data_IF_217436165303
#
_entry.id   IF_217436165303
#
_cell.length_a   1.000
_cell.length_b   1.000
_cell.length_c   1.000
_cell.angle_alpha   90.00
_cell.angle_beta   90.00
_cell.angle_gamma   90.00
#
_symmetry.space_group_name_H-M   'P 1'
#
loop_
_entity.id
_entity.type
_entity.pdbx_description
1 polymer ?
#
# COMPACT_ATOMS: atom_id res chain seq x y z
N UNK A 1 40.32 -56.14 -43.34
CA UNK A 1 41.15 -56.20 -43.89
C UNK A 1 42.44 -55.52 -42.35
N UNK A 2 43.52 -56.18 -42.19
CA UNK A 2 44.44 -55.78 -41.34
C UNK A 2 44.34 -53.87 -41.13
N UNK A 3 45.11 -53.58 -40.11
CA UNK A 3 46.00 -54.07 -39.45
C UNK A 3 46.55 -52.70 -38.51
N UNK A 4 47.08 -52.66 -37.16
CA UNK A 4 47.24 -52.43 -36.07
C UNK A 4 48.73 -50.68 -36.28
N UNK A 5 48.71 -50.26 -35.52
CA UNK A 5 49.84 -49.80 -34.93
C UNK A 5 49.80 -48.68 -33.55
N UNK A 6 49.40 -48.59 -32.54
CA UNK A 6 50.68 -48.57 -31.51
C UNK A 6 51.09 -47.49 -31.06
N UNK A 7 51.19 -46.91 -29.75
CA UNK A 7 51.49 -45.58 -28.77
C UNK A 7 51.36 -45.94 -27.48
N UNK A 8 52.31 -46.08 -26.48
CA UNK A 8 51.75 -46.03 -25.09
C UNK A 8 51.87 -44.54 -24.73
N UNK A 9 51.18 -44.55 -23.72
CA UNK A 9 51.03 -44.77 -21.87
C UNK A 9 51.82 -43.04 -21.75
N UNK A 10 50.56 -42.45 -20.92
CA UNK A 10 51.30 -41.30 -19.60
C UNK A 10 49.79 -41.13 -19.04
N UNK A 11 49.62 -41.65 -18.22
CA UNK A 11 49.11 -40.56 -16.45
C UNK A 11 48.27 -39.96 -16.60
N UNK A 12 46.79 -40.70 -16.11
CA UNK A 12 45.74 -40.18 -14.73
C UNK A 12 46.22 -38.71 -13.66
N UNK A 13 45.65 -37.84 -14.51
CA UNK A 13 45.31 -37.06 -13.58
C UNK A 13 43.86 -36.31 -14.10
N UNK A 14 43.16 -36.50 -14.37
CA UNK A 14 41.76 -35.52 -14.69
C UNK A 14 40.59 -36.30 -13.97
N UNK A 15 40.45 -37.25 -13.22
CA UNK A 15 39.59 -37.43 -12.90
C UNK A 15 38.83 -36.90 -11.48
N UNK A 16 40.53 -36.37 -10.72
CA UNK A 16 40.24 -36.00 -9.18
C UNK A 16 39.70 -34.86 -9.13
N UNK A 17 39.19 -33.82 -9.96
CA UNK A 17 39.23 -32.44 -10.03
C UNK A 17 37.23 -32.23 -9.85
N UNK A 18 36.83 -33.06 -10.59
CA UNK A 18 35.40 -33.24 -11.01
C UNK A 18 34.50 -33.59 -9.78
N UNK A 19 34.99 -34.32 -8.76
CA UNK A 19 34.43 -35.20 -7.85
C UNK A 19 34.52 -34.01 -6.47
N UNK A 20 35.56 -33.63 -6.56
CA UNK A 20 36.11 -32.40 -5.73
C UNK A 20 34.87 -30.35 -5.37
N UNK A 21 34.53 -30.58 -6.46
CA UNK A 21 33.46 -29.69 -6.97
C UNK A 21 31.76 -29.52 -6.46
N UNK A 22 31.91 -31.21 -6.61
CA UNK A 22 30.26 -31.68 -6.33
C UNK A 22 30.24 -31.88 -4.72
N UNK A 23 31.37 -32.03 -4.06
CA UNK A 23 31.17 -32.21 -2.02
C UNK A 23 31.07 -30.91 -1.38
N UNK A 24 31.60 -29.49 -2.60
CA UNK A 24 31.47 -28.21 -2.07
C UNK A 24 30.17 -27.95 -1.93
N UNK A 25 29.49 -28.80 -2.70
CA UNK A 25 27.43 -27.94 -2.06
C UNK A 25 26.42 -28.99 -1.53
N UNK A 26 27.25 -29.88 -0.92
CA UNK A 26 26.82 -30.87 0.29
C UNK A 26 27.09 -30.57 1.63
N UNK A 27 28.01 -29.45 1.69
CA UNK A 27 28.14 -28.95 2.48
C UNK A 27 27.96 -27.37 3.02
N UNK A 28 27.09 -26.92 2.92
CA UNK A 28 26.05 -25.42 3.55
C UNK A 28 25.90 -25.98 4.58
N UNK A 29 26.56 -25.55 5.85
CA UNK A 29 26.13 -25.45 7.10
C UNK A 29 25.19 -25.26 7.50
N UNK A 30 24.44 -26.53 8.19
CA UNK A 30 23.31 -26.53 9.17
C UNK A 30 23.21 -25.44 9.61
N UNK A 31 22.35 -24.39 9.21
CA UNK A 31 21.69 -22.91 9.59
C UNK A 31 21.47 -23.22 10.75
N UNK A 32 21.90 -22.54 12.02
CA UNK A 32 21.32 -22.58 12.84
C UNK A 32 19.77 -22.50 13.05
N UNK A 33 18.94 -23.16 14.05
CA UNK A 33 17.27 -22.96 13.56
C UNK A 33 17.34 -21.38 14.33
N UNK A 34 17.23 -21.01 13.06
CA UNK A 34 16.24 -18.90 14.16
C UNK A 34 15.79 -19.57 14.97
N UNK A 35 16.45 -19.45 16.68
CA UNK A 35 15.52 -19.35 17.92
C UNK A 35 14.04 -19.32 17.75
N UNK A 36 13.30 -20.28 17.72
CA UNK A 36 11.31 -20.57 17.75
C UNK A 36 11.34 -19.95 18.58
N UNK A 37 11.36 -18.32 18.43
CA UNK A 37 10.65 -17.35 19.86
C UNK A 37 9.75 -18.58 20.74
N UNK A 38 10.11 -19.10 21.65
CA UNK A 38 9.20 -20.28 22.13
C UNK A 38 7.86 -19.60 22.91
N UNK A 39 6.89 -20.05 22.13
CA UNK A 39 5.57 -19.21 21.75
C UNK A 39 5.06 -19.82 23.42
N UNK A 40 5.51 -19.48 24.37
CA UNK A 40 4.31 -19.05 25.51
C UNK A 40 3.07 -18.97 24.97
N UNK A 41 1.97 -19.89 24.63
CA UNK A 41 1.08 -19.32 24.18
C UNK A 41 0.23 -19.45 25.34
N UNK A 42 0.14 -18.55 26.32
CA UNK A 42 -1.36 -17.41 26.37
C UNK A 42 -1.35 -16.99 25.39
N UNK A 43 -2.93 -17.18 25.41
CA UNK A 43 -3.44 -16.30 24.25
C UNK A 43 -3.40 -14.99 24.37
N UNK A 44 -2.12 -14.70 24.31
CA UNK A 44 -2.00 -13.24 23.92
C UNK A 44 -2.87 -12.32 22.74
N UNK A 45 -3.83 -11.94 23.51
CA UNK A 45 -4.88 -11.29 22.78
C UNK A 45 -3.27 -10.46 21.60
N UNK A 46 -3.97 -10.05 20.64
CA UNK A 46 -2.97 -9.00 19.19
C UNK A 46 -3.19 -8.17 19.62
N UNK A 47 -2.22 -7.30 19.79
CA UNK A 47 -2.00 -6.01 19.95
C UNK A 47 -2.46 -5.31 18.78
N UNK A 48 -3.66 -4.27 19.17
CA UNK A 48 -4.34 -3.68 17.86
C UNK A 48 -3.16 -2.42 17.12
N UNK A 49 -3.84 -2.37 15.64
CA UNK A 49 -2.93 -2.22 14.40
C UNK A 49 -3.20 -0.53 14.16
N UNK A 50 -2.33 0.20 14.05
CA UNK A 50 -2.96 1.40 13.21
C UNK A 50 -2.27 1.63 12.26
N UNK A 51 -2.87 2.03 11.03
CA UNK A 51 -2.05 2.27 9.67
C UNK A 51 -2.50 3.96 9.36
N UNK A 52 -1.07 4.56 9.40
CA UNK A 52 -1.10 5.84 9.05
C UNK A 52 -0.12 6.21 7.37
N UNK A 53 -1.04 6.40 6.63
CA UNK A 53 -0.68 6.40 5.53
C UNK A 53 0.30 7.62 5.00
N UNK A 54 1.37 7.51 4.02
CA UNK A 54 2.20 9.13 3.69
C UNK A 54 1.37 10.26 3.29
N UNK A 55 1.81 10.75 2.36
CA UNK A 55 1.18 11.74 1.57
C UNK A 55 0.21 11.05 -0.03
N UNK A 56 -0.78 11.68 -0.31
CA UNK A 56 -1.61 11.36 -0.59
C UNK A 56 -1.74 9.64 -0.92
N UNK A 57 -1.67 9.26 0.76
CA UNK A 57 -2.20 7.74 0.90
C UNK A 57 -3.50 7.50 1.10
N UNK A 58 -4.05 7.96 0.94
CA UNK A 58 -5.60 8.07 1.23
C UNK A 58 -6.51 8.73 0.27
N UNK A 59 -7.56 7.83 0.25
CA UNK A 59 -8.60 8.70 -0.84
C UNK A 59 -9.06 9.79 0.02
N UNK A 60 -9.53 10.83 -0.95
CA UNK A 60 -10.00 11.75 -0.92
C UNK A 60 -11.19 12.25 -1.45
N UNK A 61 -12.06 12.99 -0.95
CA UNK A 61 -13.88 13.31 -1.51
C UNK A 61 -13.64 14.86 -1.42
N UNK A 62 -14.62 15.23 -2.31
CA UNK A 62 -14.56 16.61 -2.63
C UNK A 62 -16.48 16.72 -2.54
N UNK A 63 -16.71 17.76 -2.76
CA UNK A 63 -18.40 18.54 -3.18
C UNK A 63 -17.96 19.84 -3.45
N UNK A 64 -18.75 20.16 -4.38
CA UNK A 64 -18.50 21.39 -5.36
C UNK A 64 -20.03 22.11 -5.10
N UNK A 65 -19.66 23.56 -4.93
CA UNK A 65 -21.12 24.66 -5.11
C UNK A 65 -19.49 25.94 -5.09
N UNK A 66 -19.19 26.15 -6.53
CA UNK A 66 -18.53 27.05 -7.04
C UNK A 66 -18.97 28.38 -8.00
N UNK A 67 -19.09 29.41 -7.48
CA UNK A 67 -18.80 30.42 -8.74
C UNK A 67 -18.60 30.12 -10.00
N UNK A 68 -17.78 30.32 -9.97
CA UNK A 68 -16.39 30.54 -11.18
C UNK A 68 -15.70 29.20 -11.29
N UNK A 69 -15.28 29.30 -12.38
CA UNK A 69 -14.64 27.75 -13.03
C UNK A 69 -13.44 28.21 -14.01
N UNK A 70 -12.56 27.76 -13.73
CA UNK A 70 -11.62 28.02 -14.98
C UNK A 70 -11.66 27.51 -16.28
N UNK A 71 -12.36 26.82 -16.50
CA UNK A 71 -12.64 26.08 -18.13
C UNK A 71 -14.03 26.06 -17.94
N UNK A 72 -15.06 25.75 -19.15
CA UNK A 72 -16.17 25.87 -19.32
C UNK A 72 -16.47 23.80 -19.05
N UNK A 73 -15.77 23.22 -19.12
CA UNK A 73 -15.83 21.58 -18.37
C UNK A 73 -16.06 21.17 -17.50
N UNK A 74 -15.43 22.61 -16.82
CA UNK A 74 -15.27 22.13 -15.04
C UNK A 74 -16.89 21.86 -14.71
N UNK A 75 -16.89 21.31 -13.74
CA UNK A 75 -18.28 20.98 -13.03
C UNK A 75 -18.40 22.48 -12.07
N UNK A 76 -18.84 22.80 -11.71
CA UNK A 76 -19.66 23.83 -10.50
C UNK A 76 -20.62 23.31 -9.73
N UNK A 77 -21.13 22.22 -9.52
CA UNK A 77 -22.01 21.40 -8.60
C UNK A 77 -21.94 20.17 -8.77
N UNK A 78 -21.62 19.72 -7.60
CA UNK A 78 -21.64 18.04 -7.67
C UNK A 78 -22.18 17.62 -6.08
N UNK A 79 -22.40 16.45 -5.97
CA UNK A 79 -22.44 15.61 -4.81
C UNK A 79 -20.86 15.38 -4.60
N UNK A 80 -20.72 14.33 -3.24
CA UNK A 80 -19.31 13.67 -3.18
C UNK A 80 -18.89 13.23 -4.23
N UNK A 81 -17.86 13.32 -4.50
CA UNK A 81 -17.25 12.51 -5.41
C UNK A 81 -15.47 12.24 -5.01
N UNK A 82 -14.74 11.11 -5.52
CA UNK A 82 -13.41 10.64 -5.22
C UNK A 82 -12.75 11.95 -5.84
N UNK A 83 -11.82 12.60 -5.14
CA UNK A 83 -11.35 13.64 -5.60
C UNK A 83 -9.45 12.98 -5.83
N UNK A 84 -9.32 11.77 -5.01
CA UNK A 84 -8.28 11.63 -4.99
C UNK A 84 -8.19 10.18 -4.54
N UNK A 85 -7.95 9.25 -5.46
CA UNK A 85 -7.37 9.20 -7.02
C UNK A 85 -8.26 8.90 -7.71
N UNK A 86 -8.77 9.40 -8.61
CA UNK A 86 -9.62 9.48 -9.63
C UNK A 86 -8.51 9.98 -11.39
N UNK A 87 -8.21 8.84 -12.20
CA UNK A 87 -7.36 8.92 -13.35
C UNK A 87 -8.44 9.66 -14.07
N UNK A 88 -9.32 9.40 -14.13
CA UNK A 88 -10.06 10.51 -15.48
C UNK A 88 -9.98 12.05 -15.54
N UNK A 89 -9.91 12.40 -13.94
CA UNK A 89 -9.91 13.79 -13.53
C UNK A 89 -8.02 14.18 -14.05
N UNK A 90 -7.24 13.48 -14.05
CA UNK A 90 -5.71 13.35 -14.27
C UNK A 90 -5.59 13.77 -16.13
N UNK A 91 -6.51 13.43 -16.89
CA UNK A 91 -6.55 13.64 -18.84
C UNK A 91 -6.30 14.99 -19.10
N UNK A 92 -5.76 15.22 -19.92
CA UNK A 92 -5.51 16.41 -20.73
C UNK A 92 -6.84 17.75 -20.35
N UNK A 93 -6.69 18.85 -20.41
CA UNK A 93 -7.98 20.19 -19.81
C UNK A 93 -8.72 19.59 -18.58
N UNK A 94 -8.74 18.36 -18.42
CA UNK A 94 -9.84 17.93 -17.27
C UNK A 94 -8.83 18.16 -15.74
N UNK A 95 -7.45 17.79 -15.87
CA UNK A 95 -6.21 18.36 -14.89
C UNK A 95 -6.54 20.03 -14.41
N UNK A 96 -6.90 20.41 -14.83
CA UNK A 96 -7.31 22.45 -14.92
C UNK A 96 -8.33 22.22 -13.70
N UNK A 97 -9.52 21.44 -14.46
CA UNK A 97 -10.50 21.30 -12.73
C UNK A 97 -9.94 20.80 -11.96
N UNK A 98 -9.40 19.89 -12.05
CA UNK A 98 -8.66 18.71 -10.63
C UNK A 98 -8.07 19.87 -9.80
N UNK A 99 -7.00 20.35 -10.31
CA UNK A 99 -5.63 21.18 -9.67
C UNK A 99 -6.48 22.90 -9.13
N UNK A 100 -7.67 23.29 -10.06
CA UNK A 100 -8.67 24.34 -9.00
C UNK A 100 -9.42 24.08 -7.98
N UNK A 101 -9.53 22.86 -8.01
CA UNK A 101 -10.32 21.94 -6.69
C UNK A 101 -9.80 21.48 -5.45
N UNK A 102 -8.04 20.88 -5.69
CA UNK A 102 -7.61 20.62 -4.82
C UNK A 102 -6.73 21.76 -4.42
N UNK A 103 -6.47 22.83 -4.96
CA UNK A 103 -5.49 23.52 -3.94
C UNK A 103 -5.94 24.31 -2.87
N UNK A 104 -4.69 24.70 -2.09
CA UNK A 104 -4.80 25.56 -0.97
C UNK A 104 -4.94 26.99 -1.09
N UNK A 105 -5.47 27.33 -0.70
CA UNK A 105 -5.80 29.09 -0.41
C UNK A 105 -4.84 29.49 1.04
N UNK A 106 -3.45 29.75 1.26
CA UNK A 106 -2.92 30.13 2.08
C UNK A 106 -3.01 31.84 2.57
N UNK A 107 -3.51 31.94 3.73
CA UNK A 107 -3.76 33.06 4.51
C UNK A 107 -2.00 33.62 5.11
N UNK A 108 -1.45 34.53 4.50
CA UNK A 108 0.22 34.87 5.20
C UNK A 108 -0.27 35.21 6.93
N UNK A 109 -1.73 36.06 6.75
CA UNK A 109 -1.93 37.12 8.13
C UNK A 109 -2.39 36.03 9.57
N UNK A 110 -2.99 34.61 8.89
CA UNK A 110 -2.71 33.86 10.07
C UNK A 110 -2.68 32.43 10.24
N UNK A 111 -1.59 32.66 8.62
CA UNK A 111 -0.85 30.72 8.65
C UNK A 111 -1.76 29.88 8.66
N UNK A 112 -2.41 30.10 7.84
CA UNK A 112 -3.32 28.79 7.85
C UNK A 112 -3.95 28.68 6.52
N UNK A 113 -4.51 27.64 6.00
CA UNK A 113 -4.73 27.14 4.89
C UNK A 113 -5.72 26.59 4.38
N UNK A 114 -6.78 26.93 3.48
CA UNK A 114 -8.43 26.44 3.15
C UNK A 114 -8.35 26.40 1.86
N UNK A 115 -9.66 25.04 1.65
CA UNK A 115 -9.96 24.96 0.55
C UNK A 115 -10.21 25.91 -0.24
N UNK A 116 -10.36 26.19 -1.77
CA UNK A 116 -11.11 26.99 -2.45
C UNK A 116 -12.49 27.15 -1.58
N UNK A 117 -13.10 28.38 -2.50
CA UNK A 117 -14.39 28.80 -2.60
C UNK A 117 -15.14 27.96 -2.95
N UNK A 118 -16.39 27.61 -2.23
CA UNK A 118 -17.20 26.44 -2.82
C UNK A 118 -16.92 25.21 -2.66
N UNK A 119 -15.37 24.77 -2.33
CA UNK A 119 -14.98 23.51 -2.10
C UNK A 119 -14.43 22.83 -1.02
N UNK A 120 -15.66 21.66 -0.39
CA UNK A 120 -15.48 21.16 0.56
C UNK A 120 -14.57 19.58 0.82
N UNK A 121 -13.60 19.16 0.78
CA UNK A 121 -12.87 18.32 0.75
C UNK A 121 -12.87 17.27 2.40
N UNK A 122 -13.01 16.03 2.33
CA UNK A 122 -13.21 15.05 3.62
C UNK A 122 -12.18 13.37 3.18
N UNK A 123 -11.88 13.40 4.50
CA UNK A 123 -11.28 12.34 4.51
C UNK A 123 -12.25 10.92 4.62
N UNK A 124 -12.68 9.90 3.58
CA UNK A 124 -13.45 9.16 3.70
C UNK A 124 -13.36 7.79 4.42
N UNK A 125 -14.03 6.92 5.10
CA UNK A 125 -12.85 5.88 5.88
C UNK A 125 -12.56 6.10 7.03
N UNK A 126 -12.81 6.83 7.67
CA UNK A 126 -11.71 6.52 9.07
C UNK A 126 -12.27 5.75 9.69
N UNK A 127 -11.51 5.27 10.16
CA UNK A 127 -11.02 3.81 10.94
C UNK A 127 -11.56 2.53 10.57
N UNK A 128 -11.31 2.59 9.21
CA UNK A 128 -11.79 1.40 8.46
C UNK A 128 -10.54 1.28 7.11
N UNK A 129 -10.04 0.72 6.52
CA UNK A 129 -8.90 -0.02 5.74
C UNK A 129 -9.02 0.01 4.76
N UNK A 130 -10.38 0.31 3.37
CA UNK A 130 -10.64 0.83 2.53
C UNK A 130 -9.92 1.24 1.64
N UNK A 131 -9.89 2.96 1.91
CA UNK A 131 -9.69 4.34 1.40
C UNK A 131 -7.85 4.52 1.52
N UNK A 132 -7.11 3.38 2.42
CA UNK A 132 -6.04 3.47 1.93
C UNK A 132 -5.24 2.39 1.45
N UNK A 133 -6.01 0.92 0.95
CA UNK A 133 -5.71 -0.38 0.33
C UNK A 133 -5.56 0.55 -0.99
N UNK A 134 -6.75 1.32 -1.40
CA UNK A 134 -6.78 1.41 -2.91
C UNK A 134 -6.78 2.76 -3.05
N UNK A 135 -5.95 3.59 -3.61
CA UNK A 135 -6.68 5.41 -3.90
C UNK A 135 -7.20 5.18 -4.91
N UNK A 136 -7.12 4.55 -5.92
CA UNK A 136 -8.58 4.35 -6.60
C UNK A 136 -9.65 4.00 -6.97
N UNK A 137 -10.75 3.86 -6.25
CA UNK A 137 -12.35 2.94 -5.96
C UNK A 137 -12.24 2.14 -6.94
N UNK A 138 -11.90 2.04 -8.14
CA UNK A 138 -11.92 1.08 -9.69
C UNK A 138 -10.58 0.23 -9.13
N UNK A 139 -10.10 -0.01 -7.97
CA UNK A 139 -9.23 -0.82 -7.80
C UNK A 139 -7.94 -1.52 -9.08
N UNK A 140 -8.04 -0.35 -10.05
CA UNK A 140 -6.61 -0.44 -10.57
C UNK A 140 -5.69 -0.93 -9.80
N UNK A 141 -4.52 -1.24 -10.82
CA UNK A 141 -3.23 -1.56 -9.85
C UNK A 141 -2.32 -0.57 -9.41
N UNK A 142 -2.60 0.69 -10.18
CA UNK A 142 -1.82 2.12 -10.28
C UNK A 142 -2.30 2.95 -8.95
N UNK A 143 -3.51 2.52 -8.49
CA UNK A 143 -4.29 2.45 -7.08
C UNK A 143 -3.81 2.30 -5.98
N UNK A 144 -3.33 0.86 -6.34
CA UNK A 144 -2.89 -0.47 -5.27
C UNK A 144 -1.53 0.39 -4.26
N UNK A 145 -1.51 0.70 -2.76
CA UNK A 145 -0.88 1.03 -1.97
C UNK A 145 -0.94 0.26 -1.07
N UNK A 146 -2.08 -0.16 0.46
CA UNK A 146 -1.71 -0.76 1.58
C UNK A 146 -2.26 -2.45 1.67
N UNK A 147 -2.97 -2.73 0.07
CA UNK A 147 -3.54 -3.55 0.40
C UNK A 147 -2.68 -4.93 0.46
N UNK A 148 -1.62 -4.74 0.11
CA UNK A 148 -0.69 -6.30 0.76
C UNK A 148 -0.85 -6.44 2.06
N UNK A 149 -0.24 -4.67 2.64
CA UNK A 149 0.24 -5.24 4.19
C UNK A 149 -1.17 -5.69 4.88
N UNK A 150 -2.05 -4.93 4.48
CA UNK A 150 -3.22 -5.37 4.97
C UNK A 150 -4.09 -6.61 4.98
N UNK A 151 -3.70 -7.46 3.58
CA UNK A 151 -3.58 -8.59 3.27
C UNK A 151 -2.99 -9.52 4.01
N UNK A 152 -1.73 -9.32 4.02
CA UNK A 152 -0.95 -9.80 5.47
C UNK A 152 -0.97 -9.77 6.59
N UNK A 153 -1.74 -9.08 6.94
CA UNK A 153 -2.42 -8.40 8.67
C UNK A 153 -3.71 -9.45 8.94
N UNK A 154 -4.20 -9.63 7.83
CA UNK A 154 -5.70 -10.10 7.93
C UNK A 154 -5.00 -11.65 7.70
N UNK A 155 -4.04 -12.24 7.02
CA UNK A 155 -3.60 -13.99 7.22
C UNK A 155 -3.32 -14.24 8.44
N UNK A 156 -2.25 -13.45 8.83
CA UNK A 156 -2.23 -13.32 10.67
C UNK A 156 -3.36 -13.03 11.31
N UNK A 157 -4.68 -13.04 10.89
CA UNK A 157 -5.61 -13.27 11.56
C UNK A 157 -6.32 -11.67 12.36
N UNK A 158 -5.69 -11.04 11.63
CA UNK A 158 -6.39 -9.42 11.87
C UNK A 158 -8.01 -9.00 10.89
N UNK A 159 -8.62 -8.73 11.47
CA UNK A 159 -9.95 -7.89 11.02
C UNK A 159 -10.06 -6.95 10.08
N UNK A 160 -10.55 -6.17 9.12
CA UNK A 160 -10.52 -5.30 8.27
C UNK A 160 -11.81 -4.76 9.12
N UNK A 161 -11.63 -3.18 9.71
CA UNK A 161 -13.14 -2.92 10.36
C UNK A 161 -14.18 -2.13 9.53
N UNK A 162 -15.57 -3.05 9.30
CA UNK A 162 -16.47 -2.58 8.26
C UNK A 162 -17.24 -1.50 9.90
N UNK A 163 -18.02 -0.53 8.94
CA UNK A 163 -19.21 0.18 9.48
C UNK A 163 -20.22 0.03 10.05
N UNK A 164 -20.27 -0.59 11.29
CA UNK A 164 -22.11 -0.71 11.64
C UNK A 164 -23.10 -1.16 10.75
N UNK A 165 -22.99 -2.84 10.95
CA UNK A 165 -24.56 -3.39 11.81
C UNK A 165 -23.52 -4.96 12.05
N UNK A 166 -22.74 -5.13 12.35
CA UNK A 166 -22.12 -6.14 12.73
C UNK A 166 -20.94 -6.14 14.05
N UNK A 167 -21.47 -4.84 14.67
CA UNK A 167 -20.63 -4.41 15.73
C UNK A 167 -21.21 -4.59 16.90
N UNK A 168 -21.88 -5.68 17.09
CA UNK A 168 -22.94 -6.13 18.05
C UNK A 168 -22.64 -7.89 18.14
N UNK A 169 -21.57 -8.56 17.83
CA UNK A 169 -21.52 -10.09 18.00
C UNK A 169 -20.46 -9.99 17.73
N UNK A 170 -19.41 -10.42 19.02
CA UNK A 170 -18.14 -11.30 19.11
C UNK A 170 -16.98 -10.58 20.09
N UNK A 171 -16.82 -11.34 21.45
CA UNK A 171 -15.74 -11.03 22.20
C UNK A 171 -14.99 -10.59 21.90
N UNK A 172 -14.05 -10.67 22.24
CA UNK A 172 -12.13 -9.81 21.69
C UNK A 172 -11.55 -9.75 20.40
N UNK A 173 -12.08 -8.51 19.68
CA UNK A 173 -11.78 -8.10 18.32
C UNK A 173 -10.86 -7.40 18.42
N UNK A 174 -9.58 -7.20 17.81
CA UNK A 174 -8.57 -6.49 17.76
C UNK A 174 -8.58 -5.97 16.37
N UNK A 175 -9.53 -4.79 16.15
CA UNK A 175 -9.96 -3.96 15.01
C UNK A 175 -8.70 -3.09 14.51
N UNK A 176 -8.29 -3.47 12.74
CA UNK A 176 -7.14 -2.30 12.29
C UNK A 176 -7.47 -0.99 12.41
N UNK A 177 -7.06 -0.09 12.66
CA UNK A 177 -7.70 1.14 12.43
C UNK A 177 -6.90 2.15 11.69
N UNK A 178 -7.69 3.08 11.05
CA UNK A 178 -6.59 4.34 10.11
C UNK A 178 -6.59 5.88 11.12
N UNK A 179 -5.76 5.85 11.23
CA UNK A 179 -5.55 7.65 12.08
C UNK A 179 -4.88 8.28 10.68
N UNK A 180 -5.61 8.85 9.42
CA UNK A 180 -5.96 10.00 9.04
C UNK A 180 -4.93 11.83 9.47
N UNK A 181 -3.80 11.89 9.34
CA UNK A 181 -3.44 13.29 9.77
C UNK A 181 -4.78 14.40 8.75
N UNK A 182 -5.81 14.67 9.40
CA UNK A 182 -6.21 15.87 8.50
C UNK A 182 -5.48 16.84 8.12
N UNK A 183 -5.49 17.26 7.22
CA UNK A 183 -5.01 18.48 6.46
C UNK A 183 -5.13 19.74 6.92
N UNK A 184 -5.67 19.53 8.79
CA UNK A 184 -5.24 21.10 9.28
C UNK A 184 -3.75 21.20 9.48
N UNK A 185 -2.94 21.16 8.43
CA UNK A 185 -1.37 21.99 8.88
C UNK A 185 -1.15 23.39 9.74
N UNK A 186 -1.93 22.93 11.37
CA UNK A 186 -1.86 24.15 12.32
C UNK A 186 -0.55 23.85 12.53
N UNK A 187 0.72 24.87 11.69
CA UNK A 187 2.03 24.96 12.39
C UNK A 187 1.98 25.46 14.18
#
# INVERSE_FOLDING_TARGET
MAAALVGKLASSKLLGVGLLLLVLCAQSTAGKPLDKCAENRRSASKPPVVLIPGDLGNQLEARLNKTTVVHYVCYKKTDFFTLWLNLEQLVPVIIDCWIDNIRLIYNRTTHTSSSPPGVEIRVPGFGQTYSLEYLDPSKQSVGLYFFTIVQQLVELGYKRTMTSKEHLTTGEEHPMRIKTISSGYRR
#
